data_IF_107307640922
#
_entry.id   IF_107307640922
#
_cell.length_a   1.000
_cell.length_b   1.000
_cell.length_c   1.000
_cell.angle_alpha   90.00
_cell.angle_beta   90.00
_cell.angle_gamma   90.00
#
_symmetry.space_group_name_H-M   'P 1'
#
loop_
_entity.id
_entity.type
_entity.pdbx_description
1 polymer ?
#
# COMPACT_ATOMS: atom_id res chain seq x y z
N UNK A 1 -4.12 2.59 -22.31
CA UNK A 1 -2.84 2.56 -22.16
C UNK A 1 -2.71 1.52 -23.23
N UNK A 2 -1.20 1.72 -24.43
CA UNK A 2 -0.89 1.16 -25.42
C UNK A 2 0.12 0.69 -24.58
N UNK A 3 -0.04 -0.83 -24.66
CA UNK A 3 1.04 -2.02 -24.72
C UNK A 3 2.26 -1.64 -24.73
N UNK A 4 3.34 -1.33 -24.34
CA UNK A 4 4.44 -1.59 -24.58
C UNK A 4 5.73 -1.91 -23.94
N UNK A 5 6.95 -2.41 -24.54
CA UNK A 5 7.76 -3.27 -24.23
C UNK A 5 8.95 -2.18 -22.94
N UNK A 6 9.01 -2.78 -21.71
CA UNK A 6 9.65 -1.94 -20.81
C UNK A 6 10.50 -2.79 -20.30
N UNK A 7 12.00 -2.25 -20.26
CA UNK A 7 12.88 -3.10 -19.31
C UNK A 7 13.10 -2.65 -18.20
N UNK A 8 12.42 -3.24 -17.21
CA UNK A 8 12.18 -2.41 -15.39
C UNK A 8 13.46 -3.48 -14.88
N UNK A 9 13.75 -2.16 -13.92
CA UNK A 9 14.82 -2.44 -13.03
C UNK A 9 14.42 -2.12 -11.69
N UNK A 10 14.23 -2.95 -11.25
CA UNK A 10 13.14 -2.47 -9.81
C UNK A 10 14.01 -3.14 -8.48
N UNK A 11 14.93 -2.54 -7.54
CA UNK A 11 15.45 -2.83 -6.56
C UNK A 11 14.33 -4.08 -5.63
N UNK A 12 15.54 -4.84 -5.18
CA UNK A 12 14.13 -5.94 -3.77
C UNK A 12 14.11 -4.70 -2.55
N UNK A 13 13.16 -4.87 -1.98
CA UNK A 13 13.06 -3.94 -0.73
C UNK A 13 12.39 -4.51 -0.01
N UNK A 14 12.49 -3.98 1.74
CA UNK A 14 11.33 -4.19 3.02
C UNK A 14 11.31 -2.89 2.92
N UNK A 15 9.75 -2.41 3.57
CA UNK A 15 9.35 -1.41 4.33
C UNK A 15 8.69 -2.01 5.09
N UNK A 16 8.95 -1.43 6.29
CA UNK A 16 8.18 -1.42 7.87
C UNK A 16 7.64 -0.16 7.85
N UNK A 17 6.42 0.33 8.57
CA UNK A 17 5.49 1.49 8.38
C UNK A 17 5.38 1.24 10.24
N UNK A 18 4.72 2.13 11.35
CA UNK A 18 4.53 1.63 12.38
C UNK A 18 4.02 3.38 13.15
N UNK A 19 3.31 3.47 13.09
CA UNK A 19 2.83 4.89 13.51
C UNK A 19 1.45 5.21 14.46
N UNK A 20 1.80 5.80 15.60
CA UNK A 20 0.17 6.40 16.21
C UNK A 20 -0.78 7.03 15.61
N UNK A 21 -1.91 6.75 15.60
CA UNK A 21 -2.87 7.81 14.65
C UNK A 21 -3.43 8.46 15.67
N UNK A 22 -3.46 8.65 16.71
CA UNK A 22 -4.15 9.65 17.80
C UNK A 22 -4.17 11.57 17.05
N UNK A 23 -3.17 12.01 17.26
CA UNK A 23 -2.83 13.05 16.49
C UNK A 23 -3.19 13.37 15.03
N UNK A 24 -3.43 12.08 14.56
CA UNK A 24 -3.75 12.52 13.05
C UNK A 24 -5.20 12.40 13.01
N UNK A 25 -6.16 11.34 13.56
CA UNK A 25 -7.65 11.10 13.70
C UNK A 25 -7.59 12.32 14.06
N UNK A 26 -7.74 13.17 15.62
CA UNK A 26 -7.95 14.18 16.14
C UNK A 26 -7.86 15.11 15.28
N UNK A 27 -7.23 15.33 14.20
CA UNK A 27 -6.83 17.00 13.35
C UNK A 27 -7.77 16.49 12.49
N UNK A 28 -8.42 15.08 12.11
CA UNK A 28 -9.49 14.72 10.90
C UNK A 28 -10.60 14.85 11.64
N UNK A 29 -10.93 15.70 12.74
CA UNK A 29 -11.95 15.70 13.52
C UNK A 29 -12.77 15.04 14.11
N UNK A 30 -11.83 13.40 14.14
CA UNK A 30 -12.18 12.63 15.77
C UNK A 30 -11.54 12.93 16.98
N UNK A 31 -12.39 14.01 17.30
CA UNK A 31 -12.05 14.47 19.02
C UNK A 31 -12.72 13.96 19.83
N UNK A 32 -13.81 13.33 20.07
CA UNK A 32 -14.65 12.96 20.81
C UNK A 32 -14.23 11.88 21.21
N UNK A 33 -14.25 10.73 20.27
CA UNK A 33 -13.72 9.34 20.73
C UNK A 33 -12.73 9.43 21.92
N UNK A 34 -11.76 10.06 21.80
CA UNK A 34 -10.38 10.21 22.27
C UNK A 34 -10.70 11.09 23.77
N UNK A 35 -12.19 11.79 24.14
CA UNK A 35 -12.43 12.36 25.37
C UNK A 35 -13.04 11.59 26.31
N UNK A 36 -12.35 11.39 27.52
CA UNK A 36 -13.15 10.67 28.43
C UNK A 36 -14.76 10.84 28.67
N UNK A 37 -14.95 12.32 28.77
CA UNK A 37 -16.23 12.49 28.78
C UNK A 37 -17.51 12.98 27.71
N UNK A 38 -16.63 12.46 26.78
CA UNK A 38 -17.58 12.92 25.43
C UNK A 38 -17.54 11.92 24.62
N UNK A 39 -16.87 10.33 24.83
CA UNK A 39 -17.05 9.49 24.16
C UNK A 39 -18.02 8.55 24.78
N UNK A 40 -18.52 7.67 23.22
CA UNK A 40 -20.15 7.18 23.30
C UNK A 40 -19.68 5.64 22.67
N UNK A 41 -18.83 4.91 23.41
CA UNK A 41 -19.15 3.95 23.05
C UNK A 41 -20.27 2.42 23.53
N UNK A 42 -21.26 2.60 23.97
CA UNK A 42 -22.18 2.39 24.46
C UNK A 42 -22.73 1.22 24.13
N UNK A 43 -23.14 0.81 22.63
CA UNK A 43 -23.06 0.08 21.59
C UNK A 43 -21.85 -1.13 21.93
N UNK A 44 -21.10 -1.03 22.51
CA UNK A 44 -19.91 -1.91 22.55
C UNK A 44 -19.78 -2.18 24.29
N UNK A 45 -20.49 -1.23 25.49
CA UNK A 45 -20.29 -2.07 26.37
C UNK A 45 -21.82 -0.75 27.32
N UNK A 46 -22.64 -1.50 27.83
CA UNK A 46 -23.95 -0.69 28.73
C UNK A 46 -23.03 0.00 29.90
N UNK A 47 -21.91 -1.27 30.71
CA UNK A 47 -21.54 -0.91 32.14
C UNK A 47 -20.39 -0.36 32.37
N UNK A 48 -19.51 0.11 31.18
CA UNK A 48 -18.42 0.84 30.81
C UNK A 48 -18.22 1.96 30.07
N UNK A 49 -17.74 3.06 31.16
CA UNK A 49 -16.83 4.17 30.37
C UNK A 49 -16.26 4.19 29.44
N UNK A 50 -16.23 3.61 28.19
CA UNK A 50 -15.43 3.77 27.11
C UNK A 50 -14.95 4.70 26.27
N UNK A 51 -13.53 4.92 26.15
CA UNK A 51 -12.83 5.71 25.09
C UNK A 51 -11.81 5.60 24.21
N UNK A 52 -11.38 6.18 23.41
CA UNK A 52 -10.49 5.53 22.66
C UNK A 52 -9.12 5.97 22.51
N UNK A 53 -7.92 4.83 23.47
CA UNK A 53 -6.64 5.09 24.15
C UNK A 53 -5.44 5.62 23.00
N UNK A 54 -5.85 4.50 22.25
CA UNK A 54 -5.18 4.26 21.44
C UNK A 54 -5.48 3.90 19.73
N UNK A 55 -4.66 4.57 18.79
CA UNK A 55 -4.79 3.68 17.70
C UNK A 55 -3.44 3.70 16.67
N UNK A 56 -3.39 2.43 16.62
CA UNK A 56 -1.87 2.48 15.90
C UNK A 56 -2.30 1.42 14.55
N UNK A 57 -1.23 1.86 13.82
CA UNK A 57 -1.60 1.09 12.28
C UNK A 57 -0.29 0.76 12.08
N UNK A 58 0.51 -0.52 11.62
CA UNK A 58 1.74 -1.49 11.05
C UNK A 58 1.45 -1.70 9.86
N UNK A 59 2.25 -1.73 8.95
CA UNK A 59 2.06 -1.56 7.58
C UNK A 59 3.80 -2.22 7.55
N UNK A 60 3.45 -3.81 6.43
CA UNK A 60 4.73 -4.24 6.13
C UNK A 60 4.50 -4.89 4.70
N UNK A 61 5.43 -4.47 3.78
CA UNK A 61 5.68 -4.84 2.78
C UNK A 61 6.92 -4.93 2.08
N UNK A 62 6.69 -6.19 1.47
CA UNK A 62 8.62 -6.65 0.83
C UNK A 62 8.00 -7.08 -0.45
N UNK A 63 9.28 -6.83 -1.76
CA UNK A 63 9.09 -6.81 -2.59
C UNK A 63 10.15 -7.37 -3.17
N UNK A 64 9.73 -8.81 -3.81
CA UNK A 64 11.03 -9.50 -4.73
C UNK A 64 11.23 -9.88 -5.85
N UNK A 65 11.72 -10.56 -6.83
CA UNK A 65 11.62 -11.28 -7.93
C UNK A 65 9.97 -12.20 -7.90
N UNK A 66 9.27 -12.54 -6.76
CA UNK A 66 8.52 -13.31 -7.13
C UNK A 66 7.56 -12.86 -6.94
N UNK A 67 7.30 -11.38 -6.67
CA UNK A 67 6.38 -10.42 -6.06
C UNK A 67 6.06 -9.62 -4.95
N UNK A 68 5.25 -8.89 -4.89
CA UNK A 68 5.34 -8.71 -3.44
C UNK A 68 4.51 -9.47 -2.44
N UNK A 69 5.21 -9.85 -1.02
CA UNK A 69 4.28 -10.30 -0.15
C UNK A 69 3.70 -9.91 0.34
N UNK A 70 1.91 -9.81 0.01
CA UNK A 70 0.80 -9.49 0.60
C UNK A 70 -0.12 -10.31 0.13
N UNK A 71 0.16 -11.61 0.16
CA UNK A 71 -1.32 -13.24 -0.02
C UNK A 71 -2.25 -12.80 -1.41
N UNK A 72 -1.12 -12.60 -2.19
CA UNK A 72 -1.93 -13.08 -3.29
C UNK A 72 -0.58 -13.74 -4.98
N UNK A 73 -0.26 -14.85 -4.86
CA UNK A 73 0.02 -15.49 -5.94
C UNK A 73 -0.31 -15.48 -7.33
N UNK A 74 -0.25 -13.91 -7.55
CA UNK A 74 -0.67 -14.03 -8.95
C UNK A 74 0.47 -14.54 -10.36
N UNK A 75 0.41 -15.32 -10.30
CA UNK A 75 1.12 -16.05 -11.54
C UNK A 75 0.90 -15.20 -12.86
N UNK A 76 1.76 -14.31 -13.21
CA UNK A 76 2.09 -13.64 -14.52
C UNK A 76 2.40 -14.64 -15.50
N UNK A 77 1.67 -15.44 -16.24
CA UNK A 77 1.39 -16.29 -17.44
C UNK A 77 1.70 -14.68 -18.70
N UNK A 78 3.18 -14.72 -18.95
CA UNK A 78 2.75 -13.53 -20.27
C UNK A 78 2.47 -14.48 -21.35
N UNK A 79 1.10 -14.25 -21.94
CA UNK A 79 1.37 -14.79 -23.23
C UNK A 79 1.53 -14.57 -24.18
N UNK A 80 2.62 -14.92 -24.98
CA UNK A 80 2.96 -14.80 -26.17
C UNK A 80 2.23 -14.37 -27.32
N UNK A 81 0.95 -13.83 -27.12
CA UNK A 81 0.62 -13.43 -28.95
C UNK A 81 0.31 -12.24 -29.15
N UNK A 82 1.14 -11.23 -28.35
CA UNK A 82 0.74 -9.95 -28.94
C UNK A 82 2.38 -9.70 -29.53
N UNK A 83 2.09 -9.88 -31.13
CA UNK A 83 2.83 -9.58 -32.42
C UNK A 83 3.25 -8.24 -32.20
N UNK A 84 4.21 -7.60 -31.51
CA UNK A 84 4.75 -6.59 -31.34
C UNK A 84 5.60 -6.41 -32.16
N UNK A 85 5.48 -5.84 -33.09
CA UNK A 85 7.12 -5.63 -33.95
C UNK A 85 8.26 -5.26 -33.76
N UNK A 86 9.16 -6.42 -34.14
CA UNK A 86 10.68 -7.16 -33.48
C UNK A 86 11.41 -6.07 -33.29
N UNK A 87 11.66 -4.86 -33.86
CA UNK A 87 12.34 -3.46 -33.58
C UNK A 87 12.13 -2.53 -32.97
N UNK A 88 10.89 -2.27 -31.66
CA UNK A 88 11.01 -1.40 -31.01
C UNK A 88 11.88 -1.55 -29.39
N UNK A 89 13.03 -0.67 -29.27
CA UNK A 89 14.11 -1.36 -28.34
C UNK A 89 13.06 -1.26 -26.91
N UNK A 90 13.18 -1.42 -26.29
CA UNK A 90 12.46 -1.30 -24.42
C UNK A 90 12.64 -0.45 -24.29
N UNK A 91 11.22 0.51 -23.64
CA UNK A 91 12.20 1.79 -22.49
C UNK A 91 12.83 1.05 -21.47
N UNK A 92 13.67 1.90 -21.10
CA UNK A 92 14.19 1.30 -19.80
C UNK A 92 13.98 2.55 -18.92
N UNK A 93 13.87 1.59 -17.85
CA UNK A 93 13.29 2.21 -16.53
C UNK A 93 14.32 1.60 -15.21
N UNK A 94 14.65 2.62 -14.83
CA UNK A 94 15.64 2.19 -13.48
C UNK A 94 14.98 2.95 -12.17
N UNK A 95 14.76 2.33 -11.53
CA UNK A 95 13.56 2.72 -10.20
C UNK A 95 14.72 2.96 -9.06
N UNK A 96 15.49 3.91 -9.22
CA UNK A 96 17.25 3.83 -8.61
C UNK A 96 16.62 5.22 -7.19
N UNK A 97 15.59 6.22 -7.38
CA UNK A 97 14.86 7.49 -6.56
C UNK A 97 13.72 7.15 -5.72
N UNK A 98 13.28 8.15 -5.17
CA UNK A 98 12.17 7.80 -4.12
C UNK A 98 11.18 7.65 -5.51
N UNK A 99 9.87 6.77 -4.81
CA UNK A 99 9.21 6.03 -5.69
C UNK A 99 7.88 6.09 -5.07
N UNK A 100 6.52 6.29 -5.48
CA UNK A 100 5.34 5.95 -5.06
C UNK A 100 5.51 4.35 -5.98
N UNK A 101 4.89 4.06 -4.90
CA UNK A 101 4.27 2.14 -5.17
C UNK A 101 2.56 1.74 -4.49
N UNK A 102 2.65 1.51 -5.55
CA UNK A 102 0.99 1.10 -5.34
C UNK A 102 0.25 -0.30 -5.54
N UNK A 103 -0.42 -0.91 -4.94
CA UNK A 103 -1.11 -2.39 -5.20
C UNK A 103 -2.66 -2.06 -5.29
N UNK A 104 -3.25 -2.31 -6.38
CA UNK A 104 -4.33 -2.51 -6.97
C UNK A 104 -5.25 -3.08 -7.72
N UNK A 105 -6.38 -3.47 -7.09
CA UNK A 105 -7.23 -4.77 -7.47
C UNK A 105 -7.93 -4.21 -9.04
N UNK A 106 -7.15 -4.60 -10.17
CA UNK A 106 -8.16 -4.50 -11.16
C UNK A 106 -9.23 -5.16 -11.50
N UNK A 107 -10.04 -6.30 -10.91
CA UNK A 107 -11.23 -6.64 -10.99
C UNK A 107 -12.16 -5.78 -10.39
N UNK A 108 -12.24 -4.55 -9.30
CA UNK A 108 -13.14 -4.11 -9.20
C UNK A 108 -12.45 -2.69 -9.13
N UNK A 109 -12.99 -1.68 -10.33
CA UNK A 109 -12.40 -0.61 -10.73
C UNK A 109 -11.76 -0.24 -9.96
N UNK A 110 -10.34 -0.48 -9.83
CA UNK A 110 -8.94 0.20 -9.64
C UNK A 110 -8.69 -0.10 -8.33
N UNK A 111 -9.29 -0.21 -7.59
CA UNK A 111 -9.13 0.07 -6.22
C UNK A 111 -7.56 -0.33 -5.57
N UNK A 112 -7.34 0.82 -5.01
CA UNK A 112 -5.86 0.83 -4.26
C UNK A 112 -6.03 0.08 -3.13
N UNK A 113 -5.09 -1.31 -3.38
CA UNK A 113 -4.98 -2.09 -1.95
C UNK A 113 -3.87 -1.26 -0.63
N UNK A 114 -2.95 -1.15 -1.33
CA UNK A 114 -2.03 -0.37 -0.65
C UNK A 114 -1.59 0.38 -1.43
N UNK A 115 -0.87 1.40 -0.77
CA UNK A 115 -0.48 2.46 -1.40
C UNK A 115 0.79 3.30 -0.34
N UNK A 116 2.44 3.09 -0.82
CA UNK A 116 3.26 3.77 0.00
C UNK A 116 4.27 4.72 -0.96
N UNK A 117 4.66 5.78 -0.05
CA UNK A 117 5.66 6.18 -0.34
C UNK A 117 7.33 5.62 -0.15
N UNK A 118 8.04 5.58 -0.99
CA UNK A 118 9.52 4.85 -0.85
C UNK A 118 10.19 5.72 -1.30
N UNK A 119 10.83 6.38 0.18
CA UNK A 119 12.17 7.50 0.30
C UNK A 119 13.41 6.78 0.11
N UNK A 120 13.55 5.82 0.86
CA UNK A 120 15.40 5.39 1.13
C UNK A 120 14.88 3.71 0.77
N UNK A 121 15.83 3.05 0.16
CA UNK A 121 15.70 1.74 0.28
C UNK A 121 16.81 1.24 1.54
N UNK A 122 16.27 0.01 2.24
CA UNK A 122 17.13 -0.67 3.15
C UNK A 122 16.70 -1.77 2.67
N UNK A 123 18.57 -2.37 1.82
CA UNK A 123 19.08 -3.81 1.38
C UNK A 123 18.75 -4.67 2.93
#
# INVERSE_FOLDING_TARGET
MTPTKVALSLPKFTSEFDITLNEVMKKMGMVDAFDQGRADFTNMSEDAELYLSLIKQKAFLKVDEHGAEAAAVTLMTFDEKCMMPDNAKPIEMNVNRPFIFTIEDNSIENISIFYAKITSIKE
#
